data_IF_585904938919
#
_entry.id   IF_585904938919
#
_cell.length_a   1.000
_cell.length_b   1.000
_cell.length_c   1.000
_cell.angle_alpha   90.00
_cell.angle_beta   90.00
_cell.angle_gamma   90.00
#
_symmetry.space_group_name_H-M   'P 1'
#
loop_
_entity.id
_entity.type
_entity.pdbx_description
1 polymer ?
#
# COMPACT_ATOMS: atom_id res chain seq x y z
N UNK A 1 8.57 -9.21 -44.95
CA UNK A 1 10.16 -9.57 -44.13
C UNK A 1 9.19 -10.52 -42.74
N UNK A 2 9.85 -12.09 -42.56
CA UNK A 2 9.56 -12.84 -41.49
C UNK A 2 10.85 -12.54 -40.54
N UNK A 3 10.98 -12.06 -39.42
CA UNK A 3 11.82 -12.13 -38.22
C UNK A 3 12.34 -13.41 -38.05
N UNK A 4 13.77 -13.76 -37.88
CA UNK A 4 14.16 -14.74 -36.86
C UNK A 4 13.41 -15.36 -35.86
N UNK A 5 13.81 -16.47 -35.57
CA UNK A 5 13.46 -17.02 -34.90
C UNK A 5 13.74 -17.11 -33.62
N UNK A 6 15.18 -16.15 -33.16
CA UNK A 6 15.52 -15.45 -32.18
C UNK A 6 15.46 -14.29 -32.19
N UNK A 7 14.91 -13.28 -33.28
CA UNK A 7 15.14 -12.08 -33.40
C UNK A 7 13.40 -11.62 -33.11
N UNK A 8 12.41 -13.01 -32.59
CA UNK A 8 10.65 -12.37 -32.38
C UNK A 8 11.35 -11.61 -30.56
N UNK A 9 10.58 -10.93 -30.75
CA UNK A 9 10.63 -10.30 -29.43
C UNK A 9 10.02 -11.39 -28.33
N UNK A 10 10.71 -11.70 -27.36
CA UNK A 10 10.81 -12.68 -26.12
C UNK A 10 9.56 -12.52 -25.54
N UNK A 11 9.13 -13.35 -24.93
CA UNK A 11 7.74 -12.77 -24.34
C UNK A 11 8.37 -12.50 -22.62
N UNK A 12 8.01 -11.40 -22.23
CA UNK A 12 7.76 -10.94 -20.75
C UNK A 12 8.01 -12.36 -20.14
N UNK A 13 8.55 -11.99 -18.93
CA UNK A 13 7.89 -13.13 -17.71
C UNK A 13 8.99 -14.79 -17.66
N UNK A 14 9.50 -15.10 -18.98
CA UNK A 14 10.16 -16.27 -19.03
C UNK A 14 11.00 -16.72 -17.52
N UNK A 15 11.99 -15.16 -16.91
CA UNK A 15 13.18 -15.42 -16.29
C UNK A 15 12.19 -15.30 -14.96
N UNK A 16 10.73 -15.27 -14.83
CA UNK A 16 10.07 -14.89 -13.41
C UNK A 16 10.14 -16.50 -12.45
N UNK A 17 10.14 -17.69 -13.23
CA UNK A 17 9.80 -18.85 -12.72
C UNK A 17 11.54 -19.90 -12.57
N UNK A 18 13.04 -19.02 -12.72
CA UNK A 18 14.47 -19.10 -12.58
C UNK A 18 14.46 -18.69 -11.62
N UNK A 19 15.87 -19.53 -11.14
CA UNK A 19 17.10 -18.54 -9.62
C UNK A 19 17.06 -16.96 -9.96
N UNK A 20 17.00 -16.91 -10.86
CA UNK A 20 16.88 -14.77 -11.31
C UNK A 20 16.21 -14.48 -11.10
N UNK A 21 14.61 -15.06 -11.22
CA UNK A 21 12.97 -14.13 -11.06
C UNK A 21 12.91 -13.93 -9.55
N UNK A 22 12.92 -15.52 -8.65
CA UNK A 22 13.16 -15.94 -7.42
C UNK A 22 13.58 -14.68 -6.60
N UNK A 23 15.02 -14.49 -6.94
CA UNK A 23 15.89 -13.98 -6.20
C UNK A 23 15.32 -12.67 -6.28
N UNK A 24 15.40 -12.03 -7.82
CA UNK A 24 14.12 -10.67 -7.84
C UNK A 24 13.36 -10.25 -7.26
N UNK A 25 12.21 -11.27 -7.02
CA UNK A 25 10.61 -11.04 -6.11
C UNK A 25 11.12 -10.89 -4.82
N UNK A 26 12.53 -11.92 -4.07
CA UNK A 26 12.89 -11.36 -2.94
C UNK A 26 13.33 -10.65 -2.68
N UNK A 27 14.04 -9.84 -3.29
CA UNK A 27 14.67 -8.67 -3.19
C UNK A 27 13.72 -7.37 -3.28
N UNK A 28 12.74 -7.25 -4.20
CA UNK A 28 11.81 -6.14 -4.17
C UNK A 28 10.64 -6.69 -2.96
N UNK A 29 10.38 -7.84 -2.30
CA UNK A 29 10.08 -7.70 -1.37
C UNK A 29 10.02 -7.17 0.09
N UNK A 30 11.77 -7.59 0.06
CA UNK A 30 11.87 -6.87 0.93
C UNK A 30 12.37 -5.47 1.07
N UNK A 31 12.33 -4.30 -0.24
CA UNK A 31 12.36 -2.97 -0.10
C UNK A 31 11.02 -2.62 0.09
N UNK A 32 9.30 -3.39 -0.30
CA UNK A 32 8.34 -2.95 -0.02
C UNK A 32 8.40 -3.16 1.80
N UNK A 33 8.66 -4.32 2.09
CA UNK A 33 8.86 -4.31 3.61
C UNK A 33 9.79 -3.27 4.11
N UNK A 34 11.21 -2.34 4.09
CA UNK A 34 11.35 -1.66 4.46
C UNK A 34 10.88 -0.60 4.29
N UNK A 35 9.92 -0.15 3.05
CA UNK A 35 9.15 0.97 2.51
C UNK A 35 7.90 0.84 3.85
N UNK A 36 7.53 -0.15 4.33
CA UNK A 36 6.08 0.08 4.70
C UNK A 36 6.73 0.04 6.36
N UNK A 37 7.95 -0.16 6.61
CA UNK A 37 8.48 -0.16 8.21
C UNK A 37 8.78 1.42 8.12
N UNK A 38 9.30 1.72 7.37
CA UNK A 38 9.43 3.66 7.91
C UNK A 38 8.49 4.37 7.62
N UNK A 39 7.33 4.27 6.87
CA UNK A 39 6.16 4.79 6.50
C UNK A 39 5.35 4.89 7.73
N UNK A 40 5.55 3.47 8.73
CA UNK A 40 4.82 3.11 10.16
C UNK A 40 5.45 3.91 11.12
N UNK A 41 6.48 4.37 10.97
CA UNK A 41 7.71 4.71 12.34
C UNK A 41 7.23 6.30 11.78
N UNK A 42 7.22 7.27 10.75
CA UNK A 42 6.95 7.90 10.70
C UNK A 42 5.69 8.52 11.58
N UNK A 43 4.43 7.51 11.35
CA UNK A 43 3.42 8.42 12.33
C UNK A 43 3.22 7.32 13.63
N UNK A 44 4.34 6.64 14.02
CA UNK A 44 4.56 6.48 15.65
C UNK A 44 5.04 7.68 15.94
N UNK A 45 6.18 7.89 15.46
CA UNK A 45 7.10 9.38 16.30
C UNK A 45 5.75 10.82 16.27
N UNK A 46 4.83 10.85 15.71
CA UNK A 46 3.73 11.52 15.90
C UNK A 46 2.34 10.95 16.68
N UNK A 47 2.20 9.48 16.94
CA UNK A 47 1.58 9.56 17.93
C UNK A 47 1.56 9.50 19.13
N UNK A 48 2.85 9.32 19.74
CA UNK A 48 3.27 9.87 20.95
C UNK A 48 3.08 11.11 21.49
N UNK A 49 2.13 12.09 20.45
CA UNK A 49 2.60 13.72 21.07
C UNK A 49 1.23 13.30 20.89
N UNK A 50 0.16 13.16 20.44
CA UNK A 50 -1.51 12.60 20.75
C UNK A 50 -2.16 11.98 21.77
N UNK A 51 -1.56 11.70 23.32
CA UNK A 51 -2.42 11.12 23.84
C UNK A 51 -3.35 12.46 24.48
N UNK A 52 -3.27 13.01 24.39
CA UNK A 52 -4.35 14.50 24.64
C UNK A 52 -5.41 14.36 23.39
N UNK A 53 -6.09 13.63 23.30
CA UNK A 53 -7.12 13.91 22.14
C UNK A 53 -8.09 12.83 22.11
N UNK A 54 -9.00 12.94 23.93
CA UNK A 54 -10.01 12.90 24.48
C UNK A 54 -11.54 13.61 23.52
N UNK A 55 -10.77 14.08 22.68
CA UNK A 55 -12.22 15.46 22.06
C UNK A 55 -12.78 14.94 21.40
N UNK A 56 -12.16 14.31 20.30
CA UNK A 56 -12.58 13.70 18.87
C UNK A 56 -13.58 12.77 18.41
N UNK A 57 -13.29 12.30 20.24
CA UNK A 57 -14.73 10.63 20.03
C UNK A 57 -15.86 11.10 20.06
N UNK A 58 -16.40 12.40 19.98
CA UNK A 58 -17.46 13.02 20.01
C UNK A 58 -18.25 13.57 18.99
N UNK A 59 -17.44 13.87 18.01
CA UNK A 59 -17.79 14.22 16.57
C UNK A 59 -18.08 13.13 15.93
N UNK A 60 -17.48 12.06 15.84
CA UNK A 60 -17.78 11.29 15.00
C UNK A 60 -19.58 10.58 15.10
N UNK A 61 -20.30 10.73 16.33
CA UNK A 61 -21.36 10.50 16.02
C UNK A 61 -22.31 11.06 15.34
N UNK A 62 -22.20 12.16 16.39
CA UNK A 62 -22.58 13.49 15.80
C UNK A 62 -23.22 14.24 14.53
N UNK A 63 -22.06 13.75 13.72
CA UNK A 63 -22.16 13.86 12.39
C UNK A 63 -23.31 12.91 11.42
N UNK A 64 -22.93 11.72 12.05
CA UNK A 64 -24.18 10.65 11.71
C UNK A 64 -25.34 11.06 12.10
N UNK A 65 -25.65 11.52 13.45
CA UNK A 65 -27.26 12.15 13.82
C UNK A 65 -27.78 12.92 12.97
N UNK A 66 -26.81 14.37 12.46
CA UNK A 66 -27.82 15.31 11.63
C UNK A 66 -27.82 14.70 10.19
N UNK A 67 -26.89 13.62 10.07
CA UNK A 67 -27.45 13.26 8.61
C UNK A 67 -28.31 12.95 8.58
N UNK A 68 -28.73 11.42 9.30
CA UNK A 68 -29.91 10.97 9.33
C UNK A 68 -31.12 11.59 9.57
N UNK A 69 -31.38 12.78 10.27
CA UNK A 69 -32.45 13.94 10.62
C UNK A 69 -32.25 14.55 9.60
N UNK A 70 -31.81 14.86 8.45
CA UNK A 70 -32.08 15.38 6.87
C UNK A 70 -32.93 14.52 6.30
N UNK A 71 -32.84 13.30 6.48
CA UNK A 71 -33.47 12.33 5.64
C UNK A 71 -34.87 11.64 5.72
N UNK A 72 -35.08 12.19 6.77
CA UNK A 72 -36.72 11.91 7.54
C UNK A 72 -37.52 13.01 7.93
N UNK A 73 -37.61 14.36 7.11
CA UNK A 73 -38.33 14.97 7.10
C UNK A 73 -38.14 15.31 4.98
#
# INVERSE_FOLDING_TARGET
MRLKRWESPRKEGRNDKGRGGSARKRQLKKQRQMLRQKLKEGNKANQNKNNTAGEDAFIFPLFFACYLQRKLK
#
